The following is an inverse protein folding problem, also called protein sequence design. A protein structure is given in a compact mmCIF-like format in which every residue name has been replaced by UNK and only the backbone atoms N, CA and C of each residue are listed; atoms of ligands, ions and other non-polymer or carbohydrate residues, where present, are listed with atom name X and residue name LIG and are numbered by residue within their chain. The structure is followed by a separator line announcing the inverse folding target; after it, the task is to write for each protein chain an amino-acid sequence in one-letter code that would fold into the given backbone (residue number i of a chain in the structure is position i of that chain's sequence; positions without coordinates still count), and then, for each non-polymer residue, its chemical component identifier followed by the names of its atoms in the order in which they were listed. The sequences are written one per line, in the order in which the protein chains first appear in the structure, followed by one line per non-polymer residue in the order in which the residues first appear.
data_IF_932067807512
#
_entry.id   IF_932067807512
#
_cell.length_a   1.000
_cell.length_b   1.000
_cell.length_c   1.000
_cell.angle_alpha   90.00
_cell.angle_beta   90.00
_cell.angle_gamma   90.00
#
_symmetry.space_group_name_H-M   'P 1'
#
loop_
_entity.id
_entity.type
_entity.pdbx_description
1 polymer ?
#
# COMPACT_ATOMS: atom_id res chain seq x y z
N UNK A 1 18.15 -13.30 -9.75
CA UNK A 1 18.44 -11.86 -9.27
C UNK A 1 17.34 -11.36 -8.62
N UNK A 2 16.51 -11.57 -7.14
CA UNK A 2 16.09 -11.34 -6.31
C UNK A 2 15.92 -9.88 -6.61
N UNK A 3 14.98 -9.51 -7.06
CA UNK A 3 14.77 -7.88 -7.00
C UNK A 3 14.43 -7.18 -5.24
N UNK A 4 15.73 -7.40 -5.17
CA UNK A 4 15.67 -6.97 -3.47
C UNK A 4 15.82 -5.34 -2.88
N UNK A 5 15.69 -4.47 -4.17
CA UNK A 5 16.62 -3.24 -3.95
C UNK A 5 15.26 -1.97 -5.16
N UNK A 6 14.23 -2.61 -5.27
CA UNK A 6 13.46 -1.91 -5.40
C UNK A 6 12.00 -1.53 -4.25
N UNK A 7 12.05 -1.73 -2.88
CA UNK A 7 10.87 -1.62 -1.81
C UNK A 7 11.37 -0.37 -1.46
N UNK A 8 10.30 0.72 -1.68
CA UNK A 8 10.54 1.96 -1.51
C UNK A 8 9.48 2.03 -0.48
N UNK A 9 9.46 2.15 0.98
CA UNK A 9 8.10 2.81 2.04
C UNK A 9 7.99 4.19 2.00
N UNK A 10 7.03 4.54 1.35
CA UNK A 10 5.99 5.79 1.46
C UNK A 10 6.15 6.08 3.36
N UNK A 11 6.64 7.51 3.20
CA UNK A 11 6.29 8.09 5.07
C UNK A 11 5.10 8.67 5.03
N UNK A 12 4.49 8.30 6.23
CA UNK A 12 3.49 8.64 6.50
C UNK A 12 2.83 10.42 6.65
N UNK A 13 4.03 10.82 6.62
CA UNK A 13 3.66 12.78 6.46
C UNK A 13 3.30 12.56 4.86
N UNK A 14 4.05 12.20 4.17
CA UNK A 14 3.75 12.15 2.80
C UNK A 14 2.14 11.97 2.65
N UNK A 15 1.88 10.71 2.62
CA UNK A 15 0.68 9.68 2.76
C UNK A 15 -0.39 10.88 3.35
N UNK A 16 -0.36 11.37 4.12
CA UNK A 16 -1.33 12.07 5.34
C UNK A 16 -1.23 13.85 4.20
N UNK A 17 -0.34 14.70 4.18
CA UNK A 17 -0.41 15.47 3.29
C UNK A 17 -1.06 15.56 1.57
N UNK A 18 -1.23 14.46 1.18
CA UNK A 18 -1.76 14.21 0.01
C UNK A 18 -3.21 13.89 0.04
N UNK A 19 -2.96 12.68 1.09
CA UNK A 19 -4.70 12.18 0.98
C UNK A 19 -5.67 13.10 1.93
N UNK A 20 -5.57 13.76 2.61
CA UNK A 20 -6.26 14.67 3.14
C UNK A 20 -7.53 15.41 2.03
N UNK A 21 -6.96 15.60 0.76
CA UNK A 21 -7.24 16.15 -0.15
C UNK A 21 -8.82 15.48 -1.13
N UNK A 22 -8.82 14.24 -0.49
CA UNK A 22 -9.44 13.14 -1.39
C UNK A 22 -10.52 12.47 -0.12
N UNK A 23 -10.63 13.02 0.63
CA UNK A 23 -11.51 12.65 2.14
C UNK A 23 -12.51 11.69 1.76
N UNK A 24 -13.69 13.02 0.69
CA UNK A 24 -14.57 12.53 0.44
C UNK A 24 -15.03 11.24 -0.42
N UNK A 25 -14.06 11.38 -1.13
CA UNK A 25 -14.11 9.77 -2.30
C UNK A 25 -13.91 8.89 -1.42
N UNK A 26 -13.53 8.49 -0.08
CA UNK A 26 -13.70 7.30 0.23
C UNK A 26 -14.71 6.84 1.44
N UNK A 27 -15.41 7.87 1.79
CA UNK A 27 -16.88 7.29 2.36
C UNK A 27 -17.64 6.36 1.45
N UNK A 28 -17.72 5.31 2.37
CA UNK A 28 -18.14 4.02 2.07
C UNK A 28 -18.10 3.45 0.58
N UNK A 29 -16.54 4.02 0.70
CA UNK A 29 -15.67 2.88 -0.19
C UNK A 29 -15.06 1.58 0.18
N UNK A 30 -14.39 0.82 -0.86
CA UNK A 30 -13.82 -0.34 -0.59
C UNK A 30 -12.31 0.27 -0.91
N UNK A 31 -11.45 0.14 -0.03
CA UNK A 31 -9.66 0.84 -0.27
C UNK A 31 -8.96 -0.22 -0.37
N UNK A 32 -7.77 -0.68 -1.40
CA UNK A 32 -7.44 -1.46 -1.55
C UNK A 32 -6.06 -0.59 -1.65
N UNK A 33 -4.96 -1.46 -0.63
CA UNK A 33 -3.41 -0.76 -0.90
C UNK A 33 -2.95 -2.04 -0.76
N UNK A 34 -2.40 -2.96 -2.11
CA UNK A 34 -1.71 -3.79 -2.34
C UNK A 34 -0.17 -3.56 -2.75
N UNK A 35 0.65 -4.32 -2.95
CA UNK A 35 1.98 -3.95 -3.64
C UNK A 35 3.25 -4.10 -2.14
N UNK A 36 2.27 -3.48 -1.03
CA UNK A 36 3.56 -3.04 0.07
C UNK A 36 3.01 -4.10 1.24
N UNK A 37 3.89 -4.70 1.91
CA UNK A 37 3.48 -5.40 3.16
C UNK A 37 2.70 -4.76 4.36
N UNK A 38 1.43 -5.16 4.92
CA UNK A 38 0.09 -4.16 5.77
C UNK A 38 1.04 -3.70 7.27
N UNK A 39 2.25 -4.46 7.62
CA UNK A 39 2.72 -3.85 8.90
C UNK A 39 3.64 -3.41 8.38
N UNK A 40 4.19 -2.98 7.74
CA UNK A 40 5.12 -2.14 7.20
C UNK A 40 4.38 -0.72 6.39
N UNK A 41 3.47 -0.84 5.76
CA UNK A 41 2.90 -0.10 4.74
C UNK A 41 1.93 0.67 5.43
N UNK A 42 2.78 2.06 5.37
CA UNK A 42 1.96 3.81 5.35
C UNK A 42 0.50 3.63 4.94
N UNK A 43 0.21 3.07 3.88
CA UNK A 43 -0.98 3.68 3.22
C UNK A 43 -1.86 2.28 4.18
N UNK A 44 -1.53 1.08 4.84
CA UNK A 44 -2.70 0.42 5.19
C UNK A 44 -2.70 0.89 6.95
N UNK A 45 -1.43 1.40 7.48
CA UNK A 45 -1.37 2.44 8.85
C UNK A 45 -2.66 3.43 8.67
N UNK A 46 -2.44 3.75 8.07
CA UNK A 46 -3.25 5.37 7.68
C UNK A 46 -4.74 4.92 7.24
N UNK A 47 -5.09 4.48 6.40
CA UNK A 47 -6.52 3.70 5.97
C UNK A 47 -7.32 3.09 7.61
N UNK A 48 -6.09 2.44 8.27
CA UNK A 48 -6.85 1.28 9.27
C UNK A 48 -7.26 2.44 10.95
N UNK A 49 -6.06 3.41 10.96
CA UNK A 49 -6.29 4.13 11.82
C UNK A 49 -7.58 5.12 11.39
N UNK A 50 -7.17 5.94 10.74
CA UNK A 50 -9.04 7.01 9.76
C UNK A 50 -10.25 5.68 9.51
N UNK A 51 -10.38 4.72 9.75
CA UNK A 51 -11.32 3.96 9.46
C UNK A 51 -12.49 4.66 9.06
N UNK A 52 -12.69 4.53 10.59
CA UNK A 52 -14.21 5.01 11.38
C UNK A 52 -14.37 6.86 10.79
N UNK A 53 -13.21 7.64 10.82
CA UNK A 53 -13.40 9.06 10.70
C UNK A 53 -13.34 9.42 8.96
N UNK A 54 -12.84 8.44 7.80
CA UNK A 54 -13.22 8.84 6.98
C UNK A 54 -14.08 7.94 5.93
N UNK A 55 -15.39 7.22 7.19
CA UNK A 55 -16.28 6.30 6.20
C UNK A 55 -15.67 5.06 5.54
N UNK A 56 -14.84 4.53 5.85
CA UNK A 56 -14.88 3.55 4.73
C UNK A 56 -15.36 2.37 4.98
N UNK A 57 -15.83 1.51 4.18
CA UNK A 57 -16.43 0.52 3.90
C UNK A 57 -15.79 -1.04 4.24
N UNK A 58 -14.48 -0.86 3.86
CA UNK A 58 -13.52 -2.46 3.79
C UNK A 58 -12.38 -1.57 3.30
N UNK A 59 -11.47 -2.02 4.20
CA UNK A 59 -9.96 -1.94 3.98
C UNK A 59 -9.32 -3.66 3.42
N UNK A 60 -8.83 -3.37 2.13
CA UNK A 60 -7.58 -4.76 1.62
C UNK A 60 -6.34 -4.10 1.66
N UNK A 61 -5.62 -5.29 1.76
CA UNK A 61 -4.24 -5.15 1.98
C UNK A 61 -4.40 -6.63 1.43
N UNK A 62 -3.14 -6.60 0.50
CA UNK A 62 -2.19 -7.91 -0.06
C UNK A 62 -0.53 -8.35 0.38
N UNK A 63 -0.06 -8.88 1.03
CA UNK A 63 1.64 -8.93 0.94
C UNK A 63 2.15 -10.09 -0.07
N UNK A 64 2.99 -9.38 -1.23
CA UNK A 64 3.51 -10.57 -2.00
C UNK A 64 5.02 -11.18 -1.02
N UNK A 65 4.89 -12.58 -1.71
CA UNK A 65 5.84 -13.68 -0.54
C UNK A 65 7.22 -13.40 -0.84
N UNK A 66 7.66 -12.49 -1.79
CA UNK A 66 9.17 -11.99 -2.02
C UNK A 66 9.25 -10.99 -0.92
N UNK A 67 8.44 -10.25 -0.50
CA UNK A 67 8.91 -8.83 0.64
C UNK A 67 9.68 -9.33 1.55
N UNK A 68 10.98 -8.72 1.65
CA UNK A 68 11.15 -8.99 3.22
C UNK A 68 10.68 -8.99 3.82
N UNK A 69 9.68 -8.78 4.45
CA UNK A 69 9.16 -9.00 6.04
C UNK A 69 8.06 -10.17 5.85
N UNK A 70 7.91 -10.45 4.58
CA UNK A 70 6.79 -11.54 4.74
C UNK A 70 7.35 -12.67 5.59
N UNK A 71 8.66 -12.83 6.27
CA UNK A 71 8.83 -13.52 7.49
C UNK A 71 8.97 -13.23 8.49
N UNK A 72 9.45 -11.74 8.59
CA UNK A 72 9.69 -11.55 9.94
C UNK A 72 8.81 -10.99 10.82
N UNK A 73 7.21 -11.34 10.71
CA UNK A 73 6.88 -10.62 11.90
C UNK A 73 5.34 -12.00 12.08
N UNK A 74 5.76 -12.72 10.80
CA UNK A 74 5.08 -14.48 11.35
C UNK A 74 5.12 -14.91 12.39
N UNK A 75 6.30 -14.95 12.82
CA UNK A 75 6.67 -15.05 14.14
C UNK A 75 6.03 -14.75 15.54
N UNK A 76 5.41 -13.43 15.31
CA UNK A 76 4.55 -12.72 16.22
C UNK A 76 3.19 -13.68 16.27
N UNK A 77 2.61 -13.78 14.89
CA UNK A 77 1.52 -14.93 14.82
C UNK A 77 1.81 -16.33 14.84
N UNK A 78 3.03 -17.14 15.49
CA UNK A 78 3.56 -18.35 15.73
C UNK A 78 2.41 -19.00 16.55
N UNK A 79 1.14 -18.49 17.18
CA UNK A 79 -0.11 -18.57 18.45
C UNK A 79 -0.87 -19.37 17.14
N UNK A 80 -0.94 -19.20 15.58
CA UNK A 80 -1.73 -20.18 14.19
C UNK A 80 -0.52 -20.99 14.12
N UNK A 81 -0.96 -22.46 14.27
CA UNK A 81 -0.40 -23.27 13.30
C UNK A 81 0.11 -23.85 12.09
N UNK A 82 1.22 -22.79 11.94
CA UNK A 82 2.42 -22.64 11.14
C UNK A 82 3.29 -22.87 11.19
N UNK A 83 3.72 -23.75 12.46
CA UNK A 83 4.89 -24.51 13.02
C UNK A 83 5.01 -25.71 11.51
N UNK A 84 6.25 -24.88 11.02
CA UNK A 84 7.15 -26.18 10.42
C UNK A 84 6.98 -25.86 8.85
N UNK A 85 7.01 -24.43 7.74
CA UNK A 85 7.52 -24.19 7.11
C UNK A 85 8.46 -22.59 6.70
N UNK A 86 9.98 -22.97 6.77
CA UNK A 86 10.47 -21.81 6.12
C UNK A 86 9.89 -20.88 5.01
N UNK A 87 8.60 -20.88 4.86
CA UNK A 87 7.75 -20.97 3.39
C UNK A 87 7.21 -19.56 3.69
N UNK A 88 7.62 -18.50 3.37
CA UNK A 88 7.18 -17.13 2.94
C UNK A 88 5.96 -17.34 2.28
N UNK A 89 4.96 -17.00 2.73
CA UNK A 89 3.46 -17.35 2.01
C UNK A 89 2.64 -15.84 2.13
N UNK A 90 2.32 -15.69 0.63
CA UNK A 90 1.49 -14.09 0.82
C UNK A 90 0.11 -14.39 1.32
N UNK A 91 -0.20 -13.48 2.09
CA UNK A 91 -1.56 -12.87 2.62
C UNK A 91 -2.54 -12.01 2.31
N UNK A 92 -3.48 -11.97 2.66
CA UNK A 92 -4.18 -10.57 2.63
C UNK A 92 -5.18 -10.74 3.89
N UNK A 93 -5.14 -8.92 4.06
CA UNK A 93 -5.89 -8.64 5.37
C UNK A 93 -6.90 -8.12 5.09
N UNK A 94 -7.81 -8.22 5.27
CA UNK A 94 -9.44 -7.18 5.16
C UNK A 94 -10.35 -6.62 6.23
N UNK A 95 -10.88 -5.52 6.71
CA UNK A 95 -10.94 -4.75 7.65
C UNK A 95 -12.54 -4.36 7.87
N UNK A 96 -13.68 -4.64 8.27
CA UNK A 96 -15.04 -3.78 8.22
C UNK A 96 -15.27 -3.31 8.97
N UNK A 97 -14.32 -3.11 10.04
CA UNK A 97 -14.47 -2.53 10.94
C UNK A 97 -13.54 -2.47 12.20
N UNK A 98 -13.21 -0.72 12.79
CA UNK A 98 -12.23 -0.97 13.87
C UNK A 98 -13.22 -0.01 14.80
N UNK A 99 -12.77 -1.11 16.36
CA UNK A 99 -13.26 -0.18 17.50
C UNK A 99 -12.07 0.31 18.36
N UNK A 100 -12.23 1.23 18.93
CA UNK A 100 -11.58 1.01 20.47
C UNK A 100 -11.44 0.02 20.88
N UNK A 101 -10.32 -0.67 21.45
CA UNK A 101 -10.25 -2.24 21.59
C UNK A 101 -9.44 -2.06 23.01
N UNK A 102 -8.83 -0.69 23.51
CA UNK A 102 -7.98 -0.61 24.89
C UNK A 102 -8.98 0.13 25.90
N UNK A 103 -9.90 1.16 24.99
CA UNK A 103 -11.05 1.50 25.84
C UNK A 103 -10.39 3.15 26.21
N UNK A 104 -9.58 3.31 25.77
CA UNK A 104 -8.98 4.82 25.75
C UNK A 104 -9.71 6.29 25.34
N UNK A 105 -10.70 5.62 24.67
CA UNK A 105 -11.34 6.95 24.22
C UNK A 105 -11.31 7.29 22.64
N UNK A 106 -10.44 7.16 22.62
CA UNK A 106 -9.47 6.99 21.14
C UNK A 106 -9.48 5.56 19.92
N UNK A 107 -9.23 6.07 18.40
CA UNK A 107 -8.84 4.64 17.56
C UNK A 107 -7.41 5.49 17.22
N UNK A 108 -6.81 4.21 17.48
CA UNK A 108 -5.03 4.74 17.13
C UNK A 108 -4.50 3.66 17.22
N UNK A 109 -3.17 3.47 16.46
CA UNK A 109 -1.99 2.20 16.12
C UNK A 109 -2.54 1.29 17.00
N UNK A 110 -2.62 1.24 18.65
CA UNK A 110 -2.53 0.74 19.51
C UNK A 110 -4.17 -0.78 19.41
N UNK A 111 -5.22 -0.02 18.70
CA UNK A 111 -6.74 -0.96 18.47
C UNK A 111 -6.30 -1.70 17.01
N UNK A 112 -5.35 -0.74 16.29
CA UNK A 112 -5.18 -1.78 14.84
C UNK A 112 -4.10 -2.48 15.22
N UNK A 113 -2.95 -2.38 16.29
CA UNK A 113 -2.41 -3.57 15.86
C UNK A 113 -2.99 -4.98 17.04
N UNK A 114 -4.14 -4.74 17.92
CA UNK A 114 -5.03 -5.22 18.42
C UNK A 114 -5.68 -6.14 17.61
N UNK A 115 -6.33 -5.46 17.02
CA UNK A 115 -7.10 -6.21 15.75
C UNK A 115 -6.33 -7.40 15.23
N UNK A 116 -5.52 -6.75 14.54
CA UNK A 116 -4.20 -7.56 13.72
C UNK A 116 -3.67 -8.96 14.49
N UNK A 117 -3.11 -9.12 15.90
CA UNK A 117 -2.89 -9.57 16.62
C UNK A 117 -4.31 -10.47 17.26
N UNK A 118 -5.57 -10.36 17.91
CA UNK A 118 -6.17 -11.16 18.42
C UNK A 118 -7.50 -11.19 17.22
N UNK A 119 -7.48 -11.24 15.95
CA UNK A 119 -8.78 -11.43 15.07
C UNK A 119 -8.25 -12.15 14.28
N UNK A 120 -8.03 -13.50 14.27
CA UNK A 120 -8.43 -14.26 13.39
C UNK A 120 -8.51 -14.51 11.93
N UNK A 121 -9.69 -13.72 11.68
CA UNK A 121 -10.71 -14.32 10.24
C UNK A 121 -9.99 -12.95 9.51
N UNK A 122 -9.20 -11.95 9.88
CA UNK A 122 -8.70 -10.39 9.41
C UNK A 122 -8.02 -10.94 8.10
N UNK A 123 -7.22 -11.92 8.66
CA UNK A 123 -5.47 -12.46 7.61
C UNK A 123 -5.86 -13.81 7.47
N UNK A 124 -5.57 -13.59 5.84
CA UNK A 124 -6.03 -15.01 4.84
C UNK A 124 -4.89 -15.05 4.20
N UNK A 125 -4.59 -16.52 4.41
CA UNK A 125 -3.40 -16.64 3.76
C UNK A 125 -4.02 -17.08 1.50
N UNK A 126 -3.24 -16.46 1.10
CA UNK A 126 -2.95 -16.44 -0.58
C UNK A 126 -2.24 -18.12 -1.33
N UNK A 127 -3.00 -18.09 -2.35
CA UNK A 127 -3.18 -19.70 -2.75
C UNK A 127 -2.02 -19.26 -3.50
N UNK A 128 -1.41 -18.08 -4.06
CA UNK A 128 -0.23 -17.63 -4.49
C UNK A 128 0.07 -16.98 -4.20
N UNK A 129 1.69 -15.71 -4.85
CA UNK A 129 2.55 -15.44 -4.37
C UNK A 129 1.92 -14.17 -3.74
N UNK A 130 0.77 -13.43 -4.25
CA UNK A 130 0.40 -12.17 -3.92
C UNK A 130 0.64 -11.15 -4.65
N UNK A 131 1.34 -11.36 -5.78
CA UNK A 131 1.59 -10.58 -7.48
C UNK A 131 0.59 -9.92 -7.57
N UNK A 132 0.31 -8.92 -7.88
CA UNK A 132 -1.05 -8.09 -8.51
C UNK A 132 -2.10 -8.35 -9.68
N UNK A 133 -0.53 -9.06 -10.44
CA UNK A 133 -1.45 -9.95 -11.82
C UNK A 133 -1.80 -11.13 -11.17
N UNK A 134 -2.04 -11.85 -9.74
CA UNK A 134 -2.31 -13.04 -9.70
C UNK A 134 -3.82 -13.25 -9.85
N UNK A 135 -4.32 -13.73 -9.73
CA UNK A 135 -6.22 -14.30 -10.19
C UNK A 135 -7.12 -13.59 -9.10
N UNK A 136 -6.21 -14.32 -7.44
CA UNK A 136 -6.60 -13.72 -6.56
C UNK A 136 -6.84 -12.39 -6.61
N UNK A 137 -5.39 -11.71 -6.39
CA UNK A 137 -5.22 -10.02 -6.67
C UNK A 137 -6.32 -9.41 -7.51
N UNK A 138 -6.60 -9.94 -9.05
CA UNK A 138 -7.43 -9.75 -9.42
C UNK A 138 -8.65 -9.55 -9.28
N UNK A 139 -9.17 -10.66 -8.54
CA UNK A 139 -10.51 -10.42 -7.31
C UNK A 139 -10.84 -9.60 -6.63
N UNK A 140 -9.53 -9.51 -5.97
CA UNK A 140 -9.49 -8.44 -4.43
C UNK A 140 -9.82 -6.86 -5.03
N UNK A 141 -8.99 -6.68 -6.50
CA UNK A 141 -8.70 -5.53 -7.32
C UNK A 141 -10.54 -5.41 -8.14
N UNK A 142 -10.76 -6.39 -8.57
CA UNK A 142 -12.38 -6.19 -8.77
C UNK A 142 -13.50 -5.87 -7.68
N UNK A 143 -13.27 -6.39 -6.33
CA UNK A 143 -14.38 -6.06 -5.62
C UNK A 143 -14.33 -4.04 -4.75
N UNK A 144 -12.50 -3.77 -5.17
CA UNK A 144 -12.24 -2.85 -4.50
C UNK A 144 -12.83 -1.38 -5.20
N UNK A 145 -13.04 -0.70 -5.03
CA UNK A 145 -13.59 1.38 -5.98
C UNK A 145 -11.93 1.84 -5.73
N UNK A 146 -11.33 1.50 -4.60
CA UNK A 146 -9.72 2.63 -4.64
C UNK A 146 -8.80 1.56 -4.44
N UNK A 147 -7.84 2.13 -5.17
CA UNK A 147 -6.87 1.17 -5.30
C UNK A 147 -5.54 2.36 -4.64
N UNK A 148 -5.05 2.75 -3.63
CA UNK A 148 -4.21 3.58 -2.97
C UNK A 148 -2.77 2.59 -2.30
N UNK A 149 -1.40 2.77 -3.40
CA UNK A 149 -0.23 2.20 -3.08
C UNK A 149 0.26 2.60 -3.45
N UNK A 150 2.00 2.11 -3.11
CA UNK A 150 3.31 2.50 -3.70
C UNK A 150 3.44 1.36 -4.77
N UNK A 151 3.50 1.26 -6.12
CA UNK A 151 3.58 0.16 -7.08
C UNK A 151 5.28 0.00 -7.11
N UNK A 152 5.58 -1.37 -7.46
CA UNK A 152 7.30 -1.18 -8.04
C UNK A 152 7.10 -0.85 -9.19
N UNK A 153 8.45 0.51 -9.09
CA UNK A 153 8.77 1.31 -10.37
C UNK A 153 8.61 0.76 -11.68
N UNK A 154 9.46 -0.40 -11.25
CA UNK A 154 10.22 -1.36 -12.77
C UNK A 154 8.70 -2.24 -13.21
N UNK A 155 7.51 -2.01 -12.56
CA UNK A 155 6.01 -2.41 -12.90
C UNK A 155 4.89 -1.35 -13.04
N UNK A 156 5.65 -0.11 -13.13
CA UNK A 156 4.48 0.60 -13.08
C UNK A 156 3.41 0.82 -14.20
N UNK A 157 4.12 0.27 -15.38
CA UNK A 157 3.65 0.79 -16.76
C UNK A 157 2.34 -0.57 -16.78
N UNK A 158 2.81 -1.33 -16.27
CA UNK A 158 1.67 -2.96 -16.38
C UNK A 158 0.52 -2.71 -15.13
N UNK A 159 1.15 -2.24 -13.83
CA UNK A 159 0.31 -1.65 -12.74
C UNK A 159 -1.01 -0.99 -13.58
N UNK A 160 -0.62 0.40 -14.16
CA UNK A 160 -1.39 1.59 -14.12
C UNK A 160 -2.22 0.76 -15.52
N UNK A 161 -2.20 0.04 -16.60
CA UNK A 161 -2.43 -0.45 -17.75
C UNK A 161 -3.99 -1.35 -16.89
N UNK A 162 -3.53 -2.09 -15.76
CA UNK A 162 -4.44 -3.54 -15.15
C UNK A 162 -5.72 -2.25 -14.85
N UNK A 163 -5.03 -1.04 -13.84
CA UNK A 163 -5.77 -0.03 -12.80
C UNK A 163 -7.35 0.61 -14.39
N UNK A 164 -6.70 0.76 -15.34
CA UNK A 164 -7.13 1.04 -16.44
C UNK A 164 -8.42 0.09 -16.93
N UNK A 165 -7.68 -0.97 -17.38
CA UNK A 165 -8.34 -2.61 -17.49
C UNK A 165 -9.94 -2.69 -16.80
N UNK A 166 -9.53 -2.81 -15.41
CA UNK A 166 -10.73 -2.66 -14.44
C UNK A 166 -11.48 -1.37 -13.81
N UNK A 167 -11.27 -0.38 -14.81
CA UNK A 167 -12.08 1.17 -14.68
C UNK A 167 -11.80 1.38 -12.95
N UNK A 168 -10.42 1.35 -12.22
CA UNK A 168 -10.51 1.69 -11.13
C UNK A 168 -10.09 3.01 -11.06
N UNK A 169 -10.46 3.06 -9.94
CA UNK A 169 -9.94 4.50 -9.15
C UNK A 169 -8.91 4.75 -8.08
N UNK A 170 -7.85 5.42 -7.88
CA UNK A 170 -6.73 5.22 -7.71
C UNK A 170 -5.59 6.13 -7.79
N UNK A 171 -5.01 6.26 -6.54
CA UNK A 171 -3.81 7.26 -6.05
C UNK A 171 -2.91 6.64 -5.85
N UNK A 172 -1.86 6.44 -6.57
CA UNK A 172 -0.84 5.92 -6.73
C UNK A 172 0.59 6.72 -6.74
N UNK A 173 1.87 6.17 -6.52
CA UNK A 173 3.04 6.70 -6.76
C UNK A 173 3.45 6.20 -7.64
N UNK A 174 4.15 7.07 -8.68
CA UNK A 174 5.01 6.70 -9.93
C UNK A 174 6.23 7.58 -10.03
N UNK A 175 6.85 7.34 -11.12
CA UNK A 175 8.07 8.23 -11.79
C UNK A 175 7.98 8.55 -12.47
N UNK A 176 8.59 10.14 -13.18
CA UNK A 176 8.36 11.05 -14.25
C UNK A 176 8.37 10.15 -15.42
N UNK A 177 9.55 9.22 -15.39
CA UNK A 177 9.60 8.52 -16.74
C UNK A 177 8.87 7.73 -17.09
N UNK A 178 7.02 7.36 -16.44
CA UNK A 178 5.87 7.10 -16.62
C UNK A 178 5.03 8.10 -17.17
N UNK A 179 5.41 9.48 -17.73
CA UNK A 179 4.84 10.29 -18.32
C UNK A 179 5.46 9.64 -20.03
N UNK A 180 6.16 9.33 -20.19
CA UNK A 180 6.82 8.97 -21.53
C UNK A 180 6.15 7.74 -21.90
N UNK A 181 6.11 6.87 -21.58
CA UNK A 181 4.70 5.80 -21.72
C UNK A 181 3.88 6.41 -22.20
N UNK A 182 2.97 5.96 -23.67
CA UNK A 182 2.32 6.28 -24.55
C UNK A 182 1.15 6.27 -24.00
N UNK A 183 0.81 4.96 -23.49
CA UNK A 183 -0.45 4.89 -22.41
C UNK A 183 -0.81 5.83 -21.78
N UNK A 184 0.31 6.13 -20.68
CA UNK A 184 0.05 7.17 -19.66
C UNK A 184 0.36 8.81 -20.14
N UNK A 185 0.49 9.03 -21.37
CA UNK A 185 1.28 10.21 -21.77
C UNK A 185 -0.83 10.13 -22.22
N UNK A 186 -1.43 9.31 -23.03
CA UNK A 186 -2.42 9.75 -23.59
C UNK A 186 -3.42 9.68 -22.53
N UNK A 187 -3.79 8.98 -21.40
CA UNK A 187 -4.43 9.42 -19.94
C UNK A 187 -4.26 11.14 -19.57
N UNK A 188 -3.21 11.01 -19.76
CA UNK A 188 -3.24 12.69 -19.40
C UNK A 188 -3.96 13.54 -20.40
N UNK A 189 -3.29 13.29 -21.94
CA UNK A 189 -4.28 14.35 -22.64
C UNK A 189 -5.40 14.26 -22.82
N UNK A 190 -6.35 12.64 -22.27
CA UNK A 190 -7.90 12.83 -22.31
C UNK A 190 -8.45 13.53 -20.66
N UNK A 191 -7.73 13.98 -20.19
CA UNK A 191 -7.93 13.95 -18.78
C UNK A 191 -8.17 13.12 -17.92
N UNK A 192 -8.10 11.85 -18.20
CA UNK A 192 -7.82 10.78 -17.28
C UNK A 192 -7.43 10.50 -16.53
N UNK A 193 -6.17 11.01 -16.01
CA UNK A 193 -5.21 10.81 -15.10
C UNK A 193 -4.29 12.63 -14.97
N UNK A 194 -3.94 12.92 -13.69
CA UNK A 194 -3.62 13.80 -13.33
C UNK A 194 -2.54 13.84 -12.17
N UNK A 195 -2.01 14.44 -11.69
CA UNK A 195 -0.54 13.96 -10.89
C UNK A 195 -1.32 14.45 -9.21
N UNK A 196 -1.05 14.70 -8.56
CA UNK A 196 -1.71 14.49 -7.22
C UNK A 196 -1.42 15.93 -6.74
N UNK A 197 -1.70 16.37 -5.39
CA UNK A 197 -1.40 17.95 -4.56
C UNK A 197 -0.18 18.15 -4.46
N UNK A 198 0.56 17.26 -4.16
CA UNK A 198 1.64 17.21 -3.51
C UNK A 198 2.67 16.64 -4.08
N UNK A 199 4.17 16.85 -3.75
CA UNK A 199 5.63 16.55 -4.05
C UNK A 199 5.95 16.48 -5.40
N UNK A 200 4.86 17.32 -6.77
CA UNK A 200 5.48 17.57 -7.73
C UNK A 200 6.77 18.50 -7.92
N UNK A 201 7.44 18.10 -8.96
CA UNK A 201 9.04 18.89 -9.22
C UNK A 201 9.54 18.84 -7.84
N UNK A 202 9.22 18.16 -6.52
CA UNK A 202 9.87 17.67 -5.32
C UNK A 202 10.78 16.93 -5.08
N UNK A 203 10.27 15.79 -5.72
CA UNK A 203 10.52 14.15 -4.95
C UNK A 203 9.83 13.89 -4.17
N UNK A 204 10.24 12.83 -3.77
CA UNK A 204 9.85 11.78 -2.54
C UNK A 204 10.88 11.15 -1.66
N UNK A 205 10.64 11.43 -0.17
CA UNK A 205 11.56 10.02 0.86
C UNK A 205 11.27 9.10 0.89
N UNK A 206 11.87 7.78 0.69
CA UNK A 206 11.30 6.81 1.30
C UNK A 206 12.22 5.74 1.93
N UNK A 207 11.83 5.72 2.75
CA UNK A 207 12.54 4.22 3.86
C UNK A 207 12.69 3.08 3.16
N UNK A 208 13.75 2.59 3.25
CA UNK A 208 14.43 1.50 2.90
C UNK A 208 14.77 0.15 3.75
N UNK A 209 14.88 -0.98 3.46
CA UNK A 209 15.68 -2.09 4.20
C UNK A 209 17.24 -1.39 4.66
N UNK A 210 17.04 -2.08 5.70
CA UNK A 210 18.71 -1.49 6.60
C UNK A 210 19.85 -2.29 5.80
N UNK A 211 19.84 -3.12 4.84
CA UNK A 211 21.41 -3.60 4.27
C UNK A 211 20.88 -2.62 2.70
N UNK A 212 19.95 -1.75 2.50
CA UNK A 212 20.54 -0.72 1.20
C UNK A 212 21.48 -0.21 2.05
N UNK A 213 22.78 -0.41 0.83
CA UNK A 213 23.81 0.31 0.92
C UNK A 213 24.07 1.90 0.47
N UNK A 214 23.33 2.19 -0.77
CA UNK A 214 23.17 3.81 -0.80
C UNK A 214 22.00 4.49 -0.43
N UNK A 215 22.06 5.10 0.42
CA UNK A 215 21.29 6.17 1.01
C UNK A 215 21.50 7.69 1.40
N UNK A 216 20.52 8.80 1.68
CA UNK A 216 21.10 10.09 1.62
C UNK A 216 21.14 10.21 3.30
N UNK A 217 20.44 9.79 4.28
CA UNK A 217 19.86 10.09 5.55
C UNK A 217 19.53 9.08 6.35
N UNK A 218 19.56 9.11 7.21
CA UNK A 218 19.15 7.67 8.74
C UNK A 218 17.81 9.09 9.29
N UNK A 219 16.80 8.37 9.55
CA UNK A 219 16.04 9.52 10.52
C UNK A 219 14.95 7.99 11.65
N UNK A 220 15.37 8.53 12.18
CA UNK A 220 14.65 7.58 13.90
C UNK A 220 15.48 5.98 13.45
N UNK A 221 16.59 6.02 13.38
CA UNK A 221 17.19 4.73 12.93
C UNK A 221 16.73 4.03 11.35
N UNK A 222 15.98 4.39 10.66
CA UNK A 222 15.60 4.06 9.62
C UNK A 222 16.24 4.75 8.33
N UNK A 223 16.81 4.18 7.60
CA UNK A 223 17.86 4.50 6.31
C UNK A 223 16.80 5.00 5.34
N UNK A 224 16.82 6.52 4.68
CA UNK A 224 16.04 6.63 3.79
C UNK A 224 16.75 7.24 2.32
N UNK A 225 15.87 7.16 1.13
CA UNK A 225 16.57 7.04 -0.31
C UNK A 225 15.59 8.39 -0.84
N UNK A 226 16.02 9.61 -1.27
CA UNK A 226 15.07 10.06 -1.93
C UNK A 226 15.14 9.95 -3.60
N UNK A 227 14.10 9.92 -3.76
CA UNK A 227 13.97 9.92 -5.13
C UNK A 227 12.98 10.99 -6.02
N UNK A 228 13.91 11.80 -6.77
CA UNK A 228 13.79 13.55 -6.96
C UNK A 228 12.51 13.52 -8.01
N UNK A 229 12.59 12.68 -8.50
CA UNK A 229 11.53 12.04 -10.07
C UNK A 229 10.03 11.11 -9.00
N UNK A 230 9.98 11.10 -8.14
CA UNK A 230 8.85 10.41 -7.59
C UNK A 230 6.95 11.07 -6.92
N UNK A 231 6.32 11.37 -7.45
CA UNK A 231 5.13 11.57 -7.16
C UNK A 231 3.57 11.20 -7.66
N UNK A 232 2.85 11.73 -6.85
CA UNK A 232 1.54 11.16 -6.99
C UNK A 232 1.24 11.34 -8.45
N UNK A 233 -0.04 9.83 -8.82
CA UNK A 233 -0.86 9.99 -10.24
C UNK A 233 -2.18 9.47 -9.04
N UNK A 234 -3.32 10.44 -9.89
CA UNK A 234 -4.48 10.14 -9.29
C UNK A 234 -5.91 10.12 -10.60
N UNK A 235 -6.97 9.15 -11.05
CA UNK A 235 -8.04 9.45 -11.45
C UNK A 235 -9.36 10.34 -10.83
N UNK A 236 -8.40 10.64 -9.48
CA UNK A 236 -9.47 11.18 -8.30
C UNK A 236 -9.96 12.27 -8.84
N UNK A 237 -10.93 13.34 -8.70
CA UNK A 237 -11.25 14.73 -8.55
C UNK A 237 -10.65 15.47 -7.51
#
# INVERSE_FOLDING_TARGET
KTNKENEFYTQLSDIELELKHYKKEFEGKTIFCNCDDPYESNFFKYFAVNFNFLKIKKLIATCFDGSPFAGAEINLFNYLDFSNTSNKRAYKIEINEVKDYNNDGAVDLSDVEYLLKNKKNILTSLKGNGDFRSDECIELLKESDIVVTNPPFSLFREFINQLNEYNKKFIIIGNTNALSYQEVFRMFQNDEIRTGYTNFNVGMYFYVPYETQKFHKIINGKKMVRVASSYWFTNLP
#
